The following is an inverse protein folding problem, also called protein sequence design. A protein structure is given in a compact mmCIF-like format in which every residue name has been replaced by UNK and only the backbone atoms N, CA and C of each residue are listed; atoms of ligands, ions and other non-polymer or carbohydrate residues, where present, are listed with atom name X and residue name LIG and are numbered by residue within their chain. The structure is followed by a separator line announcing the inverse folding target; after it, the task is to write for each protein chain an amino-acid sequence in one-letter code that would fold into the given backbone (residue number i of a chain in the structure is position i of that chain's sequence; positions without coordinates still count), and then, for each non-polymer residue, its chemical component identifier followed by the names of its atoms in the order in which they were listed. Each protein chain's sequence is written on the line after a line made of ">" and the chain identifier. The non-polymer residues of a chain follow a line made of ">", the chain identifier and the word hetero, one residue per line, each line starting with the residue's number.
data_IF_340455761860
#
_entry.id   IF_340455761860
#
_cell.length_a   1.000
_cell.length_b   1.000
_cell.length_c   1.000
_cell.angle_alpha   90.00
_cell.angle_beta   90.00
_cell.angle_gamma   90.00
#
_symmetry.space_group_name_H-M   'P 1'
#
loop_
_entity.id
_entity.type
_entity.pdbx_description
1 polymer ?
#
# COMPACT_ATOMS: atom_id res chain seq x y z
N UNK A 1 5.88 24.08 5.51
CA UNK A 1 6.04 25.07 4.82
C UNK A 1 5.46 24.85 3.62
N UNK A 2 6.16 24.09 2.80
CA UNK A 2 5.89 23.98 1.07
C UNK A 2 4.66 23.46 0.99
N UNK A 3 3.58 22.72 1.50
CA UNK A 3 2.42 22.66 1.68
C UNK A 3 1.38 23.55 2.04
N UNK A 4 1.99 24.35 2.99
CA UNK A 4 1.10 25.55 3.31
C UNK A 4 1.04 26.59 2.23
N UNK A 5 2.38 26.66 1.60
CA UNK A 5 2.14 27.66 -0.26
C UNK A 5 1.95 26.49 -1.04
N UNK A 6 1.50 25.53 -0.98
CA UNK A 6 0.79 24.77 -1.95
C UNK A 6 -0.95 24.67 -1.91
N UNK A 7 -1.07 24.93 -0.55
CA UNK A 7 -2.63 25.24 -0.37
C UNK A 7 -3.32 26.37 -0.36
N UNK A 8 -2.15 27.34 -0.38
CA UNK A 8 -2.63 28.94 -0.57
C UNK A 8 -2.97 29.13 -2.09
N UNK A 9 -1.41 28.33 -3.18
CA UNK A 9 -1.91 28.90 -4.35
C UNK A 9 -3.54 27.64 -5.15
N UNK A 10 -3.83 26.52 -4.42
CA UNK A 10 -4.71 26.01 -4.60
C UNK A 10 -6.12 26.62 -4.37
N UNK A 11 -6.10 27.24 -3.30
CA UNK A 11 -7.12 28.51 -2.62
C UNK A 11 -7.00 29.62 -3.90
N UNK A 12 -6.17 29.93 -4.35
CA UNK A 12 -6.00 30.61 -5.22
C UNK A 12 -6.71 30.70 -6.89
N UNK A 13 -6.49 29.12 -7.46
CA UNK A 13 -6.09 28.88 -8.50
C UNK A 13 -7.82 28.40 -8.45
N UNK A 14 -8.85 28.38 -7.25
CA UNK A 14 -10.32 28.03 -7.21
C UNK A 14 -11.18 29.23 -7.07
N UNK A 15 -10.34 30.11 -6.44
CA UNK A 15 -11.21 31.53 -6.75
C UNK A 15 -10.96 32.19 -8.42
N UNK A 16 -9.84 31.67 -8.96
CA UNK A 16 -9.85 32.89 -10.44
C UNK A 16 -8.85 31.85 -11.58
N UNK A 17 -9.87 30.39 -11.43
CA UNK A 17 -10.05 29.89 -12.50
C UNK A 17 -10.11 29.86 -13.77
N UNK A 18 -10.75 30.48 -14.39
CA UNK A 18 -11.08 31.67 -15.72
C UNK A 18 -10.01 32.76 -15.95
N UNK A 19 -9.63 33.41 -14.85
CA UNK A 19 -8.72 34.48 -15.39
C UNK A 19 -7.21 33.34 -15.78
N UNK A 20 -6.92 32.47 -14.90
CA UNK A 20 -5.64 31.68 -15.24
C UNK A 20 -5.63 30.66 -16.00
N UNK A 21 -6.73 29.90 -16.74
CA UNK A 21 -7.61 29.78 -18.20
C UNK A 21 -6.66 30.42 -19.23
N UNK A 22 -7.25 31.86 -19.10
CA UNK A 22 -6.59 32.36 -20.57
C UNK A 22 -5.46 33.09 -20.62
N UNK A 23 -4.21 32.27 -19.11
CA UNK A 23 -2.96 33.57 -18.75
C UNK A 23 -1.82 32.26 -18.04
N UNK A 24 -1.89 31.10 -18.70
CA UNK A 24 -1.45 29.87 -17.92
C UNK A 24 -0.28 30.02 -18.18
N UNK A 25 1.03 31.00 -18.69
CA UNK A 25 2.47 31.19 -18.76
C UNK A 25 2.24 32.24 -17.77
N UNK A 26 1.43 33.09 -17.40
CA UNK A 26 1.83 34.12 -16.21
C UNK A 26 1.63 33.04 -15.26
N UNK A 27 0.39 32.96 -15.14
CA UNK A 27 0.49 32.06 -13.83
C UNK A 27 1.67 31.02 -13.59
N UNK A 28 2.02 30.05 -14.26
CA UNK A 28 2.90 29.82 -13.72
C UNK A 28 4.28 30.09 -13.43
N UNK A 29 4.54 31.34 -14.01
CA UNK A 29 5.54 32.05 -13.85
C UNK A 29 5.58 32.33 -12.54
N UNK A 30 4.44 33.04 -11.77
CA UNK A 30 4.52 33.22 -10.61
C UNK A 30 4.91 32.39 -9.92
N UNK A 31 3.93 31.22 -9.78
CA UNK A 31 4.01 29.97 -8.93
C UNK A 31 6.07 29.63 -9.04
N UNK A 32 6.66 29.95 -9.88
CA UNK A 32 7.88 29.71 -10.22
C UNK A 32 8.40 30.60 -9.38
N UNK A 33 8.38 31.77 -9.45
CA UNK A 33 9.07 33.15 -8.57
C UNK A 33 8.77 32.82 -7.28
N UNK A 34 7.92 32.09 -6.73
CA UNK A 34 7.54 32.42 -5.40
C UNK A 34 8.22 31.05 -4.85
N UNK A 35 8.40 29.88 -5.67
CA UNK A 35 8.56 28.41 -5.04
C UNK A 35 10.32 28.71 -4.99
N UNK A 36 10.88 29.10 -6.09
CA UNK A 36 12.38 29.71 -6.03
C UNK A 36 12.89 30.36 -4.86
N UNK A 37 12.01 31.85 -4.66
CA UNK A 37 11.99 32.96 -3.37
C UNK A 37 11.89 31.99 -2.50
N UNK A 38 10.78 31.13 -1.81
CA UNK A 38 10.71 30.24 -0.75
C UNK A 38 11.35 29.54 -0.67
N UNK A 39 12.24 28.59 -1.09
CA UNK A 39 12.92 27.65 -1.55
C UNK A 39 14.04 27.79 -2.44
N UNK A 40 14.89 27.91 -2.53
CA UNK A 40 16.07 28.14 -3.25
C UNK A 40 16.81 26.88 -3.47
N UNK A 41 17.15 26.07 -2.35
CA UNK A 41 17.68 24.55 -2.28
C UNK A 41 16.67 23.71 -2.73
N UNK A 42 15.41 23.51 -3.18
CA UNK A 42 15.01 22.86 -3.31
C UNK A 42 15.54 21.62 -4.28
N UNK A 43 15.07 20.13 -4.39
CA UNK A 43 15.42 19.60 -5.11
C UNK A 43 14.61 19.55 -6.40
N UNK A 44 15.42 19.19 -7.52
CA UNK A 44 14.31 19.19 -8.84
C UNK A 44 12.86 18.21 -9.17
N UNK A 45 12.54 16.91 -7.76
CA UNK A 45 11.97 15.82 -7.90
C UNK A 45 10.60 16.52 -6.77
N UNK A 46 11.26 16.96 -5.89
CA UNK A 46 10.11 17.43 -5.08
C UNK A 46 9.04 19.34 -5.79
N UNK A 47 10.26 20.26 -6.61
CA UNK A 47 10.27 20.94 -7.45
C UNK A 47 9.00 20.26 -8.43
N UNK A 48 9.20 19.68 -9.41
CA UNK A 48 8.47 19.05 -9.92
C UNK A 48 7.46 18.49 -9.57
N UNK A 49 7.32 17.74 -8.42
CA UNK A 49 6.09 17.33 -8.11
C UNK A 49 5.11 18.31 -7.72
N UNK A 50 5.79 19.48 -6.72
CA UNK A 50 4.37 21.12 -6.91
C UNK A 50 4.07 21.40 -8.12
N UNK A 51 4.93 21.68 -9.34
CA UNK A 51 4.30 21.98 -10.43
C UNK A 51 3.02 21.30 -11.30
N UNK A 52 3.55 19.26 -11.21
CA UNK A 52 2.59 18.40 -11.31
C UNK A 52 1.43 18.89 -10.77
N UNK A 53 1.72 18.79 -8.75
CA UNK A 53 0.29 18.99 -8.10
C UNK A 53 -0.95 20.84 -8.45
N UNK A 54 0.35 21.57 -9.24
CA UNK A 54 -0.53 22.76 -9.70
C UNK A 54 -1.17 22.66 -10.40
N UNK A 55 -0.32 21.88 -11.96
CA UNK A 55 -1.24 22.28 -13.27
C UNK A 55 -2.86 21.10 -12.69
N UNK A 56 -2.21 19.98 -12.25
CA UNK A 56 -3.60 19.14 -11.95
C UNK A 56 -4.71 20.06 -11.10
N UNK A 57 -4.70 21.06 -10.27
CA UNK A 57 -5.83 21.72 -9.87
C UNK A 57 -6.34 22.69 -10.47
N UNK A 58 -5.13 23.17 -11.85
CA UNK A 58 -5.85 24.06 -12.79
C UNK A 58 -6.79 23.27 -13.40
N UNK A 59 -6.33 21.99 -13.61
CA UNK A 59 -7.36 21.09 -14.76
C UNK A 59 -8.90 21.00 -13.95
N UNK A 60 -8.62 20.69 -12.56
CA UNK A 60 -9.88 19.98 -11.49
C UNK A 60 -10.55 21.34 -11.76
N UNK A 61 -10.30 22.44 -11.48
CA UNK A 61 -10.76 24.04 -11.33
C UNK A 61 -11.06 24.20 -12.36
N UNK A 62 -10.75 24.19 -13.14
CA UNK A 62 -10.98 25.12 -15.06
C UNK A 62 -12.13 24.61 -15.59
N UNK A 63 -13.47 25.91 -15.33
CA UNK A 63 -14.14 25.71 -16.53
C UNK A 63 -14.38 24.55 -17.52
N UNK A 64 -13.16 24.28 -18.36
CA UNK A 64 -13.31 23.41 -19.40
C UNK A 64 -12.28 21.75 -18.99
N UNK A 65 -12.39 21.82 -17.83
CA UNK A 65 -11.68 20.47 -17.15
C UNK A 65 -12.07 19.16 -17.77
N UNK A 66 -12.96 19.25 -18.98
CA UNK A 66 -13.35 18.00 -19.54
C UNK A 66 -12.62 17.78 -21.32
N UNK A 67 -12.21 19.50 -21.53
CA UNK A 67 -11.49 19.87 -23.13
C UNK A 67 -10.14 19.54 -23.17
N UNK A 68 -9.96 18.10 -23.94
CA UNK A 68 -8.71 18.16 -24.65
C UNK A 68 -7.81 18.61 -24.31
N UNK A 69 -8.16 19.91 -25.59
CA UNK A 69 -7.68 20.81 -25.80
C UNK A 69 -6.77 21.99 -24.59
N UNK A 70 -7.46 22.30 -23.58
CA UNK A 70 -7.23 22.89 -22.64
C UNK A 70 -6.53 22.41 -21.46
N UNK A 71 -6.39 20.27 -21.44
CA UNK A 71 -5.89 19.79 -20.75
C UNK A 71 -4.60 19.56 -21.26
N UNK A 72 -4.35 19.70 -22.70
CA UNK A 72 -3.16 19.80 -23.80
C UNK A 72 -2.43 20.99 -23.34
N UNK A 73 -3.31 22.74 -23.56
CA UNK A 73 -1.99 23.80 -22.80
C UNK A 73 -2.21 23.23 -21.28
N UNK A 74 -2.41 23.36 -20.44
CA UNK A 74 -2.18 23.05 -19.33
C UNK A 74 -0.75 22.48 -18.94
N UNK A 75 -0.80 21.20 -19.40
CA UNK A 75 0.33 20.25 -19.81
C UNK A 75 1.41 20.88 -20.48
N UNK A 76 1.65 21.56 -21.50
CA UNK A 76 2.64 22.45 -22.53
C UNK A 76 2.46 23.28 -21.52
N UNK A 77 2.45 24.21 -20.80
CA UNK A 77 2.87 25.15 -20.24
C UNK A 77 3.44 24.84 -18.49
N UNK A 78 2.92 23.68 -18.10
CA UNK A 78 3.44 23.07 -16.64
C UNK A 78 5.13 22.55 -17.54
N UNK A 79 5.05 21.62 -18.58
CA UNK A 79 6.40 21.01 -18.81
C UNK A 79 7.39 21.89 -18.99
N UNK A 80 6.55 23.32 -19.31
CA UNK A 80 7.79 24.59 -19.67
C UNK A 80 8.52 24.95 -18.52
N UNK A 81 7.90 24.79 -17.75
CA UNK A 81 8.63 25.10 -16.19
C UNK A 81 8.85 23.80 -15.45
N UNK A 82 8.87 23.19 -15.76
CA UNK A 82 9.63 22.01 -15.01
C UNK A 82 11.28 21.58 -14.77
N UNK A 83 12.19 21.35 -14.18
CA UNK A 83 13.27 21.47 -13.96
C UNK A 83 13.84 19.88 -14.72
N UNK A 84 13.87 19.17 -14.52
CA UNK A 84 14.00 17.42 -15.17
C UNK A 84 13.59 17.33 -16.40
N UNK A 85 12.49 18.49 -16.92
CA UNK A 85 11.80 18.78 -18.07
C UNK A 85 11.86 17.77 -19.34
N UNK A 86 11.06 16.67 -18.95
CA UNK A 86 10.99 15.35 -19.85
C UNK A 86 10.25 14.44 -19.08
N UNK A 87 9.46 14.25 -18.15
CA UNK A 87 9.08 13.52 -17.78
C UNK A 87 6.87 13.91 -17.74
N UNK A 88 6.55 13.63 -19.25
CA UNK A 88 5.88 13.89 -19.05
C UNK A 88 4.18 12.83 -18.58
N UNK A 89 4.52 11.68 -18.42
CA UNK A 89 3.80 10.92 -17.96
C UNK A 89 3.47 11.23 -16.39
N UNK A 90 3.54 11.55 -15.82
CA UNK A 90 3.15 12.16 -14.62
C UNK A 90 1.93 13.45 -14.83
N UNK A 91 2.10 14.02 -15.83
CA UNK A 91 1.02 14.81 -16.36
C UNK A 91 -0.08 14.35 -17.45
N UNK A 92 0.18 13.16 -17.79
CA UNK A 92 -0.45 12.09 -19.10
C UNK A 92 -1.44 11.32 -17.51
N UNK A 93 -1.03 10.93 -17.11
CA UNK A 93 -1.64 10.24 -15.89
C UNK A 93 -2.64 11.20 -15.17
N UNK A 94 -1.96 12.30 -14.65
CA UNK A 94 -3.23 12.99 -14.13
C UNK A 94 -4.14 14.13 -14.48
N UNK A 95 -4.19 13.87 -15.92
CA UNK A 95 -5.04 14.45 -17.09
C UNK A 95 -5.89 13.33 -17.36
N UNK A 96 -5.34 12.01 -17.18
CA UNK A 96 -6.39 10.89 -17.55
C UNK A 96 -7.81 10.70 -16.70
N UNK A 97 -7.16 10.74 -15.13
CA UNK A 97 -7.93 10.76 -13.96
C UNK A 97 -8.73 11.96 -14.21
N UNK A 98 -8.34 12.94 -14.19
CA UNK A 98 -9.24 14.04 -14.32
C UNK A 98 -10.46 14.02 -15.33
N UNK A 99 -9.91 13.70 -16.73
CA UNK A 99 -10.90 13.22 -17.65
C UNK A 99 -12.17 12.03 -17.23
N UNK A 100 -11.70 11.05 -16.46
CA UNK A 100 -12.37 10.38 -15.66
C UNK A 100 -13.23 10.90 -15.01
N UNK A 101 -12.89 11.65 -13.63
CA UNK A 101 -13.54 12.31 -12.92
C UNK A 101 -14.18 13.00 -13.61
N UNK A 102 -14.06 13.89 -14.44
CA UNK A 102 -15.33 14.52 -15.20
C UNK A 102 -16.47 13.83 -15.98
N UNK A 103 -16.11 12.68 -16.14
CA UNK A 103 -16.95 11.16 -17.28
C UNK A 103 -16.53 11.50 -18.58
N UNK A 104 -15.40 11.58 -18.95
CA UNK A 104 -14.87 11.86 -20.44
C UNK A 104 -13.86 10.60 -20.35
N UNK A 105 -14.47 8.92 -20.30
CA UNK A 105 -14.26 8.03 -20.58
C UNK A 105 -13.48 7.81 -21.49
N UNK A 106 -13.78 7.64 -23.00
CA UNK A 106 -13.49 7.78 -24.08
C UNK A 106 -11.83 8.51 -24.18
N UNK A 107 -11.86 10.10 -23.52
CA UNK A 107 -10.36 10.34 -24.02
C UNK A 107 -9.46 10.39 -22.95
N UNK A 108 -10.26 9.85 -21.31
CA UNK A 108 -9.12 9.42 -20.51
C UNK A 108 -8.03 7.59 -20.59
N UNK A 109 -8.70 7.20 -21.81
CA UNK A 109 -8.09 5.56 -21.96
C UNK A 109 -6.50 5.79 -22.57
N UNK A 110 -6.63 6.71 -23.69
CA UNK A 110 -5.11 7.28 -24.12
C UNK A 110 -4.26 7.83 -23.60
N UNK A 111 -4.83 8.60 -22.29
CA UNK A 111 -3.85 9.14 -21.29
C UNK A 111 -3.06 7.86 -20.09
N UNK A 112 -4.33 6.96 -20.00
CA UNK A 112 -3.79 6.05 -18.80
C UNK A 112 -3.38 4.73 -19.09
N UNK A 113 -4.29 4.34 -20.49
CA UNK A 113 -3.43 2.60 -20.86
C UNK A 113 -1.92 2.94 -20.96
N UNK A 114 -0.87 3.76 -21.12
CA UNK A 114 0.24 3.39 -21.80
C UNK A 114 0.92 3.25 -19.97
N UNK A 115 0.48 3.54 -19.23
CA UNK A 115 0.63 3.25 -17.29
C UNK A 115 -0.05 2.01 -16.75
N UNK A 116 -0.56 1.52 -17.81
CA UNK A 116 -1.35 0.06 -16.89
C UNK A 116 -0.82 -0.92 -16.37
N UNK A 117 0.81 -1.34 -16.86
CA UNK A 117 1.35 -1.80 -16.62
C UNK A 117 2.36 -1.64 -15.77
N UNK A 118 2.49 -0.15 -15.04
CA UNK A 118 3.30 0.45 -14.34
C UNK A 118 2.30 0.54 -13.27
N UNK A 119 1.57 0.21 -13.13
CA UNK A 119 0.87 0.62 -11.62
C UNK A 119 -0.87 -0.30 -11.60
N UNK A 120 -0.67 -1.34 -10.96
CA UNK A 120 -2.37 -2.08 -10.49
C UNK A 120 -3.52 -0.71 -10.85
N UNK A 121 -3.34 0.35 -10.02
CA UNK A 121 -4.71 1.15 -9.87
C UNK A 121 -4.63 1.65 -11.00
N UNK A 122 -3.84 1.64 -12.15
CA UNK A 122 -4.23 2.55 -13.42
C UNK A 122 -4.70 1.45 -14.48
N UNK A 123 -4.49 0.30 -14.84
CA UNK A 123 -4.76 -0.87 -15.61
C UNK A 123 -6.14 -1.03 -14.84
N UNK A 124 -6.86 -0.83 -13.57
CA UNK A 124 -8.13 -0.91 -12.80
C UNK A 124 -8.93 0.32 -13.29
N UNK A 125 -8.53 1.52 -13.61
CA UNK A 125 -9.07 2.77 -14.23
C UNK A 125 -9.50 2.86 -15.45
N UNK A 126 -8.74 2.15 -16.53
CA UNK A 126 -8.61 1.96 -17.51
C UNK A 126 -9.81 0.71 -17.77
N UNK A 127 -9.97 -0.08 -16.75
CA UNK A 127 -10.94 -1.12 -16.97
C UNK A 127 -12.31 -0.56 -16.70
N UNK A 128 -12.03 0.50 -15.68
CA UNK A 128 -13.29 1.18 -15.27
C UNK A 128 -13.80 2.15 -16.60
N UNK A 129 -12.87 2.88 -17.53
CA UNK A 129 -13.39 3.74 -18.64
C UNK A 129 -13.97 2.61 -19.23
N UNK A 130 -13.70 1.58 -19.97
CA UNK A 130 -14.66 0.58 -20.53
C UNK A 130 -15.72 0.24 -19.98
N UNK A 131 -15.59 -0.20 -18.41
CA UNK A 131 -17.12 -0.72 -18.19
C UNK A 131 -18.60 0.50 -18.32
N UNK A 132 -17.72 2.21 -18.08
CA UNK A 132 -18.62 3.32 -18.04
C UNK A 132 -19.07 3.12 -19.64
N UNK A 133 -18.24 2.79 -20.50
CA UNK A 133 -18.61 2.90 -21.95
C UNK A 133 -19.06 2.01 -22.54
N UNK A 134 -19.22 0.65 -21.95
CA UNK A 134 -20.05 -0.39 -22.15
C UNK A 134 -21.31 0.25 -21.69
N UNK A 135 -21.65 0.58 -19.93
CA UNK A 135 -22.92 1.10 -19.53
C UNK A 135 -23.69 2.03 -20.91
N UNK A 136 -23.28 3.28 -21.41
CA UNK A 136 -23.47 4.06 -22.30
C UNK A 136 -24.02 3.01 -23.23
N UNK A 137 -22.95 2.42 -24.16
CA UNK A 137 -23.46 1.47 -25.41
C UNK A 137 -24.92 0.91 -25.14
N UNK A 138 -24.74 -0.03 -23.96
CA UNK A 138 -26.15 -0.40 -23.25
C UNK A 138 -27.20 -0.06 -22.92
N UNK A 139 -27.32 1.15 -22.82
CA UNK A 139 -28.42 2.33 -21.83
C UNK A 139 -29.99 1.57 -21.90
N UNK A 140 -29.54 2.13 -24.19
CA UNK A 140 -30.79 2.36 -24.58
C UNK A 140 -31.34 0.45 -25.26
N UNK A 141 -30.73 -0.43 -25.02
CA UNK A 141 -31.26 -2.10 -24.98
C UNK A 141 -31.81 -2.08 -24.46
N UNK A 142 -32.77 -3.03 -25.05
CA UNK A 142 -34.00 -3.86 -24.58
C UNK A 142 -32.99 -4.94 -23.30
N UNK A 143 -33.79 -5.02 -21.92
CA UNK A 143 -33.16 -5.73 -20.80
C UNK A 143 -32.30 -7.49 -21.60
N UNK A 144 -33.59 -7.90 -22.53
CA UNK A 144 -33.54 -9.39 -23.33
C UNK A 144 -32.40 -9.13 -24.24
N UNK A 145 -31.99 -8.22 -24.32
CA UNK A 145 -30.75 -7.97 -25.70
C UNK A 145 -29.33 -7.66 -24.73
N UNK A 146 -29.40 -7.52 -23.47
CA UNK A 146 -28.39 -7.24 -22.59
C UNK A 146 -27.36 -8.58 -22.06
N UNK A 147 -28.52 -9.47 -22.35
CA UNK A 147 -27.47 -11.03 -21.92
C UNK A 147 -26.08 -11.56 -22.61
N UNK A 148 -25.62 -10.37 -23.69
CA UNK A 148 -24.18 -11.04 -24.28
C UNK A 148 -23.66 -9.67 -23.46
N UNK A 149 -22.15 -9.62 -23.25
CA UNK A 149 -21.22 -8.40 -23.15
C UNK A 149 -21.18 -7.76 -24.16
N UNK A 150 -21.38 -6.43 -24.02
CA UNK A 150 -20.43 -5.43 -24.99
C UNK A 150 -19.50 -5.34 -25.71
N UNK A 151 -18.94 -4.76 -26.50
CA UNK A 151 -17.61 -5.12 -27.24
C UNK A 151 -16.71 -3.88 -26.09
N UNK A 152 -17.44 -3.05 -25.45
CA UNK A 152 -16.73 -2.62 -24.01
C UNK A 152 -16.01 -3.40 -22.99
N UNK A 153 -17.70 -3.87 -22.36
CA UNK A 153 -17.31 -4.61 -21.25
C UNK A 153 -16.40 -6.06 -21.74
N UNK A 154 -16.25 -6.64 -23.05
CA UNK A 154 -15.10 -7.62 -23.74
C UNK A 154 -13.85 -6.64 -23.17
N UNK A 155 -13.55 -5.43 -23.70
CA UNK A 155 -12.88 -4.86 -23.85
C UNK A 155 -11.75 -4.58 -22.40
N UNK A 156 -13.14 -4.03 -20.93
CA UNK A 156 -12.68 -4.51 -19.58
C UNK A 156 -12.19 -5.45 -19.08
N UNK A 157 -12.48 -6.85 -19.62
CA UNK A 157 -12.39 -7.98 -19.30
C UNK A 157 -11.47 -8.17 -19.86
N UNK A 158 -10.33 -7.92 -21.18
CA UNK A 158 -8.96 -8.42 -21.29
C UNK A 158 -8.33 -7.18 -20.87
N UNK A 159 -8.49 -5.96 -20.46
CA UNK A 159 -7.55 -5.24 -19.72
C UNK A 159 -7.34 -6.04 -18.05
N UNK A 160 -8.33 -6.41 -17.62
CA UNK A 160 -8.11 -7.04 -16.38
C UNK A 160 -7.59 -8.45 -16.62
N UNK A 161 -7.15 -9.18 -17.82
CA UNK A 161 -7.02 -10.62 -17.77
C UNK A 161 -5.15 -10.24 -18.65
N UNK A 162 -4.86 -8.72 -18.79
CA UNK A 162 -4.05 -8.66 -19.26
C UNK A 162 -3.27 -7.92 -17.62
N UNK A 163 -3.72 -7.76 -16.90
CA UNK A 163 -3.21 -7.24 -15.30
C UNK A 163 -2.98 -8.47 -14.98
N UNK A 164 -3.44 -9.86 -14.75
CA UNK A 164 -3.05 -10.96 -14.10
C UNK A 164 -2.30 -11.65 -14.92
N UNK A 165 -1.78 -11.63 -16.21
CA UNK A 165 -0.22 -12.00 -16.56
C UNK A 165 0.43 -10.50 -16.59
N UNK A 166 0.55 -9.93 -16.30
CA UNK A 166 1.71 -8.97 -15.87
C UNK A 166 1.62 -8.89 -14.70
N UNK A 167 1.04 -8.65 -13.93
CA UNK A 167 1.44 -8.27 -12.25
C UNK A 167 1.92 -7.24 -11.99
N UNK A 168 0.93 -6.04 -12.32
CA UNK A 168 1.69 -4.70 -12.07
C UNK A 168 1.37 -4.61 -10.69
N UNK A 169 2.74 -3.87 -10.46
CA UNK A 169 3.04 -3.27 -8.90
C UNK A 169 2.07 -2.40 -8.60
N UNK A 170 1.45 -2.61 -7.10
CA UNK A 170 0.16 -2.12 -6.59
C UNK A 170 0.78 -0.83 -5.87
N UNK A 171 0.42 0.26 -6.12
CA UNK A 171 0.07 1.44 -5.67
C UNK A 171 1.51 2.17 -5.21
N UNK A 172 2.14 1.98 -6.85
CA UNK A 172 3.72 2.41 -6.52
C UNK A 172 3.60 3.88 -7.14
N UNK A 173 2.83 4.45 -7.96
CA UNK A 173 2.69 5.59 -8.54
C UNK A 173 2.27 6.80 -7.83
N UNK A 174 3.04 8.29 -7.24
CA UNK A 174 3.33 8.87 -6.21
C UNK A 174 1.41 9.68 -6.53
N UNK A 175 1.62 9.97 -7.91
CA UNK A 175 0.84 10.51 -8.92
C UNK A 175 -0.83 10.30 -8.18
N UNK A 176 -0.93 8.88 -7.77
CA UNK A 176 -2.52 8.79 -7.47
C UNK A 176 -2.82 9.62 -6.15
N UNK A 177 -1.98 9.65 -5.04
CA UNK A 177 -1.57 10.75 -4.02
C UNK A 177 -1.96 12.49 -4.59
N UNK A 178 -1.53 12.69 -5.48
CA UNK A 178 -2.29 13.64 -6.18
C UNK A 178 -3.45 14.01 -6.42
N UNK A 179 -3.83 13.09 -7.17
CA UNK A 179 -5.09 13.18 -7.43
C UNK A 179 -6.63 13.05 -6.64
N UNK A 180 -5.91 12.29 -5.24
CA UNK A 180 -6.86 11.72 -4.48
C UNK A 180 -8.28 12.41 -4.06
N UNK A 181 -9.29 11.63 -4.69
CA UNK A 181 -10.87 11.77 -4.60
C UNK A 181 -11.55 10.83 -4.41
N UNK A 182 -13.03 11.17 -4.03
CA UNK A 182 -13.76 10.03 -3.81
C UNK A 182 -14.67 9.23 -4.95
N UNK A 183 -14.03 10.24 -6.10
CA UNK A 183 -14.88 9.05 -7.57
C UNK A 183 -13.48 8.13 -7.55
N UNK A 184 -12.25 8.33 -7.67
CA UNK A 184 -11.38 7.80 -7.79
C UNK A 184 -11.68 6.24 -7.37
N UNK A 185 -11.63 6.74 -5.81
CA UNK A 185 -11.90 5.70 -5.09
C UNK A 185 -13.20 4.74 -5.33
N UNK A 186 -14.59 5.15 -6.03
CA UNK A 186 -15.61 4.60 -6.12
C UNK A 186 -15.13 3.76 -6.86
N UNK A 187 -14.47 4.21 -8.20
CA UNK A 187 -14.10 3.70 -9.52
C UNK A 187 -13.21 2.41 -9.37
N UNK A 188 -12.53 2.25 -8.41
CA UNK A 188 -11.20 1.64 -7.84
C UNK A 188 -12.04 0.50 -7.81
N UNK A 189 -13.15 0.93 -6.54
CA UNK A 189 -13.80 -0.27 -6.01
C UNK A 189 -14.78 -1.16 -6.96
N UNK A 190 -15.34 -0.44 -7.59
CA UNK A 190 -16.27 -0.92 -8.55
C UNK A 190 -15.35 -2.20 -9.47
N UNK A 191 -14.65 -1.94 -10.01
CA UNK A 191 -13.95 -2.34 -11.28
C UNK A 191 -13.00 -3.57 -10.46
N UNK A 192 -13.12 -3.83 -9.03
CA UNK A 192 -12.16 -4.61 -8.34
C UNK A 192 -13.16 -6.05 -7.72
N UNK A 193 -14.36 -5.15 -7.91
CA UNK A 193 -16.05 -5.69 -7.54
C UNK A 193 -16.30 -7.28 -8.39
N UNK A 194 -16.33 -6.09 -10.05
CA UNK A 194 -16.11 -7.07 -11.06
C UNK A 194 -14.98 -7.90 -11.38
N UNK A 195 -13.53 -7.42 -11.12
CA UNK A 195 -12.53 -8.37 -11.21
C UNK A 195 -12.55 -9.75 -10.26
N UNK A 196 -13.09 -9.57 -9.03
CA UNK A 196 -13.57 -10.64 -7.81
C UNK A 196 -14.70 -11.39 -8.51
N UNK A 197 -15.63 -11.03 -9.49
CA UNK A 197 -16.35 -12.05 -9.78
C UNK A 197 -16.42 -12.37 -10.89
N UNK A 198 -15.42 -12.29 -11.83
CA UNK A 198 -15.34 -12.38 -13.31
C UNK A 198 -14.50 -13.28 -13.21
N UNK A 199 -13.20 -13.38 -12.47
CA UNK A 199 -11.88 -14.16 -12.24
C UNK A 199 -12.25 -14.56 -10.72
N UNK A 200 -13.27 -15.94 -10.45
CA UNK A 200 -13.38 -16.22 -8.58
C UNK A 200 -12.25 -16.83 -8.30
N UNK A 201 -10.90 -17.32 -9.23
CA UNK A 201 -9.71 -18.25 -9.02
C UNK A 201 -9.21 -17.37 -9.05
N UNK A 202 -8.94 -16.24 -9.27
CA UNK A 202 -7.45 -15.61 -9.21
C UNK A 202 -7.35 -14.68 -8.06
N UNK A 203 -6.63 -14.85 -6.94
CA UNK A 203 -6.29 -14.48 -5.91
C UNK A 203 -6.11 -12.60 -6.06
N UNK A 204 -5.04 -12.55 -7.32
CA UNK A 204 -4.42 -11.35 -7.14
C UNK A 204 -5.24 -10.06 -7.25
N UNK A 205 -6.53 -10.25 -7.79
CA UNK A 205 -7.38 -8.88 -7.72
C UNK A 205 -8.22 -8.57 -5.82
N UNK A 206 -8.30 -9.99 -4.76
CA UNK A 206 -8.23 -10.01 -3.45
C UNK A 206 -7.01 -9.49 -3.03
N UNK A 207 -5.60 -9.40 -4.06
CA UNK A 207 -4.81 -8.93 -2.67
C UNK A 207 -4.14 -6.96 -2.84
N UNK A 208 -5.11 -7.17 -4.26
CA UNK A 208 -4.93 -5.30 -5.15
C UNK A 208 -5.63 -4.88 -3.58
N UNK A 209 -7.04 -5.26 -3.59
CA UNK A 209 -7.82 -4.63 -2.66
C UNK A 209 -7.67 -4.64 -1.43
N UNK A 210 -6.88 -5.21 -0.54
CA UNK A 210 -6.68 -6.06 0.76
C UNK A 210 -5.26 -4.84 0.78
N UNK A 211 -3.87 -4.43 0.12
CA UNK A 211 -3.21 -3.66 -0.02
C UNK A 211 -3.60 -2.19 0.23
N UNK A 212 -4.83 -2.19 -0.82
CA UNK A 212 -5.61 -0.36 -1.25
C UNK A 212 -6.42 -0.19 0.40
N UNK A 213 -6.56 -0.96 1.18
CA UNK A 213 -7.54 -0.91 2.15
C UNK A 213 -6.52 -1.09 3.46
N UNK A 214 -5.49 -1.50 3.61
CA UNK A 214 -4.74 -1.01 4.49
C UNK A 214 -4.15 0.73 4.21
N UNK A 215 -4.08 1.11 2.96
CA UNK A 215 -3.63 2.49 2.84
C UNK A 215 -4.31 3.44 2.68
N UNK A 216 -5.84 3.11 3.06
CA UNK A 216 -6.83 3.96 3.22
C UNK A 216 -7.86 3.47 4.92
N UNK A 217 -6.93 2.83 5.26
CA UNK A 217 -7.32 2.33 6.54
C UNK A 217 -8.61 2.08 6.44
N UNK A 218 -9.17 1.65 5.42
CA UNK A 218 -10.70 0.57 5.18
C UNK A 218 -10.75 -0.33 6.18
N UNK A 219 -10.90 -0.66 7.56
CA UNK A 219 -11.44 -1.73 7.77
C UNK A 219 -12.34 -3.03 7.37
N UNK A 220 -13.58 -2.12 7.29
CA UNK A 220 -14.63 -2.93 6.79
C UNK A 220 -14.57 -3.42 5.70
N UNK A 221 -13.74 -3.46 4.79
CA UNK A 221 -13.61 -3.56 3.33
C UNK A 221 -12.83 -4.53 3.80
N UNK A 222 -11.60 -4.20 4.56
CA UNK A 222 -10.57 -5.68 4.45
C UNK A 222 -11.24 -6.66 5.59
N UNK A 223 -12.09 -6.48 5.40
CA UNK A 223 -13.04 -7.75 6.39
C UNK A 223 -13.11 -8.88 5.72
N UNK A 224 -14.46 -8.06 4.31
CA UNK A 224 -15.03 -8.20 3.60
C UNK A 224 -14.52 -9.08 2.67
N UNK A 225 -12.91 -8.20 1.97
CA UNK A 225 -12.01 -9.23 1.32
C UNK A 225 -11.41 -10.37 2.01
N UNK A 226 -10.96 -10.30 2.97
CA UNK A 226 -10.77 -11.59 3.97
C UNK A 226 -11.23 -12.59 4.16
N UNK A 227 -12.64 -12.45 4.41
CA UNK A 227 -14.11 -13.30 4.45
C UNK A 227 -13.72 -13.79 3.10
N UNK A 228 -13.89 -13.36 1.70
CA UNK A 228 -13.90 -14.20 0.53
C UNK A 228 -12.58 -14.53 0.71
N UNK A 229 -11.59 -14.30 1.25
CA UNK A 229 -10.24 -14.68 0.59
C UNK A 229 -9.69 -15.96 1.48
N UNK A 230 -10.31 -16.16 3.14
CA UNK A 230 -9.96 -17.12 3.49
C UNK A 230 -11.27 -18.13 3.43
N UNK A 231 -12.15 -17.98 2.63
CA UNK A 231 -13.53 -19.35 2.31
C UNK A 231 -12.80 -19.44 1.28
N UNK A 232 -12.17 -18.80 0.19
CA UNK A 232 -11.54 -19.20 -1.34
C UNK A 232 -10.17 -20.22 -1.55
N UNK A 233 -9.65 -19.29 -0.61
CA UNK A 233 -8.06 -19.44 -0.82
C UNK A 233 -7.73 -19.53 0.70
N UNK A 234 -8.39 -20.46 1.40
CA UNK A 234 -7.83 -20.84 2.80
C UNK A 234 -6.73 -21.95 3.18
N UNK A 235 -6.16 -22.42 1.99
CA UNK A 235 -4.65 -22.76 2.00
C UNK A 235 -3.66 -21.99 1.65
N UNK A 236 -3.89 -20.45 1.10
CA UNK A 236 -2.47 -19.54 0.81
C UNK A 236 -2.28 -18.95 1.71
N UNK A 237 -1.38 -18.72 1.97
CA UNK A 237 -0.51 -18.11 3.75
C UNK A 237 -0.57 -16.72 2.82
N UNK A 238 -0.49 -15.96 2.03
CA UNK A 238 -0.96 -14.61 2.06
C UNK A 238 -2.10 -14.44 2.68
N UNK A 239 -3.58 -14.89 2.70
CA UNK A 239 -4.45 -14.88 3.55
C UNK A 239 -4.69 -15.01 4.68
N UNK A 240 -4.12 -16.02 5.09
CA UNK A 240 -3.41 -16.77 6.13
C UNK A 240 -2.79 -15.63 7.43
N UNK A 241 -1.74 -14.96 6.82
CA UNK A 241 -1.33 -13.76 7.49
C UNK A 241 -2.02 -12.56 7.41
N UNK A 242 -2.47 -12.11 6.48
CA UNK A 242 -3.38 -10.69 6.80
C UNK A 242 -4.94 -11.50 7.38
N UNK A 243 -5.75 -12.84 7.62
CA UNK A 243 -6.19 -12.82 8.74
C UNK A 243 -5.81 -12.68 10.46
N UNK A 244 -4.43 -13.32 10.41
CA UNK A 244 -3.44 -13.77 11.70
C UNK A 244 -3.80 -12.00 11.95
N UNK A 245 -3.32 -11.33 11.53
CA UNK A 245 -2.67 -9.86 11.92
C UNK A 245 -4.25 -9.20 12.10
N UNK A 246 -5.19 -9.36 11.46
CA UNK A 246 -6.49 -8.39 11.18
C UNK A 246 -7.36 -8.96 12.62
N UNK A 247 -6.75 -10.40 13.12
CA UNK A 247 -7.41 -10.65 14.29
C UNK A 247 -6.60 -10.21 15.66
N UNK A 248 -5.78 -10.41 15.26
CA UNK A 248 -4.78 -9.77 16.20
C UNK A 248 -4.75 -8.28 16.81
N UNK A 249 -5.01 -7.90 15.60
CA UNK A 249 -5.65 -6.22 15.76
C UNK A 249 -6.80 -6.08 16.09
N UNK A 250 -7.46 -6.71 16.28
CA UNK A 250 -8.67 -7.05 17.16
C UNK A 250 -9.19 -7.61 18.56
N UNK A 251 -7.51 -7.95 18.57
CA UNK A 251 -7.07 -8.64 20.44
C UNK A 251 -8.41 -10.15 19.94
N UNK A 252 -8.60 -10.73 19.29
CA UNK A 252 -9.27 -12.01 19.18
C UNK A 252 -8.05 -13.07 19.43
N UNK A 253 -7.45 -13.78 20.87
CA UNK A 253 -6.25 -14.13 20.77
C UNK A 253 -6.56 -15.55 20.30
N UNK A 254 -7.84 -16.26 20.30
CA UNK A 254 -8.49 -17.31 20.10
C UNK A 254 -8.57 -17.70 18.57
N UNK A 255 -8.99 -16.67 17.50
CA UNK A 255 -9.02 -16.82 16.55
C UNK A 255 -7.84 -16.84 15.71
N UNK A 256 -6.52 -15.65 16.60
CA UNK A 256 -5.41 -16.05 16.13
C UNK A 256 -5.13 -17.24 16.37
N UNK A 257 -4.85 -17.59 17.37
CA UNK A 257 -4.69 -19.35 17.54
C UNK A 257 -5.25 -20.48 17.02
N UNK A 258 -6.34 -19.96 16.19
CA UNK A 258 -7.18 -20.60 14.92
C UNK A 258 -6.50 -20.71 13.98
N UNK A 259 -6.08 -19.50 13.36
CA UNK A 259 -5.22 -19.30 12.35
C UNK A 259 -3.86 -19.75 12.02
N UNK A 260 -3.20 -19.74 13.49
CA UNK A 260 -1.40 -20.56 13.54
C UNK A 260 -2.11 -21.81 13.17
N UNK A 261 -3.13 -22.46 13.57
CA UNK A 261 -3.31 -24.56 13.93
C UNK A 261 -3.33 -24.36 12.22
N UNK A 262 -4.40 -23.92 11.32
CA UNK A 262 -4.81 -23.75 10.12
C UNK A 262 -3.23 -23.70 9.59
N UNK A 263 -2.64 -22.50 9.80
CA UNK A 263 -1.34 -22.28 8.86
C UNK A 263 -0.14 -23.82 9.59
N UNK A 264 -0.43 -24.30 9.78
CA UNK A 264 0.41 -25.28 11.00
C UNK A 264 0.22 -26.71 9.87
N UNK A 265 -1.65 -26.88 10.01
CA UNK A 265 -2.32 -27.84 9.24
C UNK A 265 -1.68 -27.46 7.53
N UNK A 266 -1.55 -26.67 6.97
CA UNK A 266 -1.11 -26.33 5.16
C UNK A 266 -0.01 -26.53 5.14
N UNK A 267 0.58 -25.97 6.39
CA UNK A 267 2.15 -26.09 5.97
C UNK A 267 2.86 -26.53 6.92
N UNK A 268 2.76 -27.81 6.78
CA UNK A 268 3.47 -28.61 8.01
C UNK A 268 5.40 -28.65 7.95
N UNK A 269 5.69 -28.72 6.87
CA UNK A 269 6.92 -28.33 7.03
C UNK A 269 8.09 -26.66 6.57
N UNK A 270 6.60 -25.91 6.89
CA UNK A 270 7.01 -24.89 7.09
C UNK A 270 7.32 -23.90 8.48
N UNK A 271 8.32 -23.54 9.00
CA UNK A 271 8.73 -22.88 10.27
C UNK A 271 8.42 -21.61 10.10
N UNK A 272 7.61 -21.12 9.56
CA UNK A 272 6.92 -20.13 9.32
C UNK A 272 5.27 -19.78 10.38
N UNK A 273 4.69 -20.79 10.29
CA UNK A 273 3.65 -21.03 11.32
C UNK A 273 4.04 -20.77 12.43
N UNK A 274 5.17 -21.54 12.89
CA UNK A 274 5.43 -22.02 14.23
C UNK A 274 6.07 -20.27 14.59
N UNK A 275 6.64 -19.30 13.87
CA UNK A 275 6.72 -17.91 14.29
C UNK A 275 6.14 -17.63 15.01
N UNK A 276 4.58 -17.53 14.05
CA UNK A 276 3.09 -16.87 14.26
C UNK A 276 2.90 -17.32 15.70
N UNK A 277 2.70 -18.82 16.01
CA UNK A 277 2.57 -19.20 17.35
C UNK A 277 2.92 -18.91 18.42
N UNK A 278 4.87 -18.52 17.88
CA UNK A 278 5.51 -17.93 19.19
C UNK A 278 5.70 -16.38 19.14
N UNK A 279 5.29 -15.64 18.35
CA UNK A 279 4.63 -14.34 18.11
C UNK A 279 3.10 -14.46 19.70
N UNK A 280 2.61 -14.84 18.80
CA UNK A 280 1.10 -14.90 19.54
C UNK A 280 1.27 -15.50 21.24
N UNK A 281 2.37 -16.10 21.43
CA UNK A 281 2.78 -16.66 23.03
C UNK A 281 3.69 -15.56 23.50
N UNK A 282 4.08 -15.18 23.04
CA UNK A 282 5.04 -13.81 23.16
C UNK A 282 4.36 -12.54 23.68
N UNK A 283 3.22 -12.21 22.70
CA UNK A 283 1.69 -11.14 22.82
C UNK A 283 0.94 -11.44 24.12
N UNK A 284 1.04 -13.01 24.23
CA UNK A 284 0.31 -13.03 25.22
C UNK A 284 0.72 -13.36 26.81
N UNK A 285 2.04 -13.61 26.33
CA UNK A 285 2.67 -13.97 27.98
C UNK A 285 2.85 -14.96 28.61
N UNK A 286 2.04 -16.13 27.56
CA UNK A 286 1.91 -17.59 28.30
C UNK A 286 2.68 -18.55 27.79
N UNK A 287 3.62 -18.93 29.12
CA UNK A 287 5.08 -19.38 29.28
C UNK A 287 4.44 -20.87 28.65
N UNK A 288 2.85 -21.79 29.08
CA UNK A 288 2.74 -22.93 28.19
C UNK A 288 3.02 -22.73 26.62
N UNK A 289 2.18 -21.76 26.21
CA UNK A 289 2.14 -21.88 24.65
C UNK A 289 3.17 -21.51 24.45
N UNK A 290 4.83 -20.46 24.97
CA UNK A 290 5.64 -20.36 24.84
C UNK A 290 6.59 -21.65 24.11
N UNK A 291 6.44 -22.07 25.35
CA UNK A 291 7.44 -23.46 25.18
C UNK A 291 7.06 -24.38 24.02
N UNK A 292 5.23 -25.21 23.92
CA UNK A 292 4.67 -25.57 23.24
C UNK A 292 5.01 -25.41 21.56
N UNK A 293 5.06 -23.76 21.45
CA UNK A 293 5.40 -23.98 19.84
C UNK A 293 7.31 -23.76 20.01
N UNK A 294 7.97 -23.35 21.19
CA UNK A 294 9.60 -23.42 20.74
C UNK A 294 10.02 -24.79 20.63
N UNK A 295 9.75 -26.12 21.36
CA UNK A 295 9.97 -27.24 21.69
C UNK A 295 9.67 -27.69 19.69
N UNK A 296 8.12 -27.69 19.48
CA UNK A 296 7.91 -27.50 17.82
C UNK A 296 8.98 -26.93 17.28
N UNK A 297 9.35 -26.09 17.22
CA UNK A 297 10.42 -24.87 16.27
C UNK A 297 11.79 -25.51 16.21
N UNK A 298 12.29 -26.48 17.28
CA UNK A 298 13.38 -27.09 17.33
C UNK A 298 13.22 -28.17 16.72
N UNK A 299 12.34 -29.30 17.15
CA UNK A 299 11.83 -30.25 16.16
C UNK A 299 12.09 -29.81 14.52
N UNK A 300 11.22 -28.94 14.28
CA UNK A 300 11.32 -28.69 12.52
C UNK A 300 12.43 -27.72 11.90
N UNK A 301 13.65 -27.66 13.02
CA UNK A 301 15.18 -27.84 13.02
C UNK A 301 15.23 -25.68 12.65
N UNK A 302 14.18 -25.35 13.18
CA UNK A 302 14.95 -23.80 12.94
C UNK A 302 16.16 -23.30 13.63
N UNK A 303 16.35 -22.17 13.27
CA UNK A 303 18.16 -22.31 13.58
C UNK A 303 18.21 -21.94 15.26
N UNK A 304 19.22 -22.26 15.62
CA UNK A 304 19.38 -22.19 17.21
C UNK A 304 19.13 -20.94 17.58
N UNK A 305 20.37 -19.99 16.78
CA UNK A 305 20.02 -18.63 17.13
C UNK A 305 18.88 -18.00 17.22
N UNK A 306 18.36 -18.45 16.62
CA UNK A 306 16.81 -17.74 16.43
C UNK A 306 15.85 -18.49 17.76
N UNK A 307 15.75 -19.55 18.24
CA UNK A 307 15.55 -20.24 19.51
C UNK A 307 16.24 -19.16 20.65
N UNK A 308 17.07 -18.95 20.72
CA UNK A 308 17.73 -18.28 21.58
C UNK A 308 17.35 -16.72 21.95
N UNK A 309 17.00 -15.78 20.41
CA UNK A 309 16.56 -14.85 20.03
C UNK A 309 14.83 -14.42 20.59
N UNK A 310 14.31 -15.91 20.26
CA UNK A 310 13.21 -16.53 21.17
C UNK A 310 13.28 -16.41 22.72
N UNK A 311 14.04 -16.81 23.70
CA UNK A 311 14.27 -16.94 24.61
C UNK A 311 13.99 -16.08 25.26
N UNK A 312 15.14 -15.54 25.03
CA UNK A 312 15.66 -13.53 25.27
C UNK A 312 14.14 -12.80 25.12
N UNK A 313 13.73 -12.57 24.17
CA UNK A 313 12.39 -11.76 23.89
C UNK A 313 11.40 -12.16 25.29
N UNK A 314 11.16 -13.31 25.54
CA UNK A 314 10.06 -13.85 26.16
C UNK A 314 10.35 -13.35 27.38
N UNK A 315 11.62 -13.94 27.57
CA UNK A 315 11.96 -13.61 29.11
C UNK A 315 12.05 -11.82 29.17
N UNK A 316 12.37 -11.26 28.15
CA UNK A 316 12.39 -9.42 28.26
C UNK A 316 10.90 -9.23 28.78
N UNK A 317 10.09 -9.63 27.50
CA UNK A 317 8.47 -9.64 27.65
C UNK A 317 7.43 -9.56 28.76
N UNK A 318 8.16 -10.83 29.22
CA UNK A 318 7.57 -11.59 30.90
C UNK A 318 8.44 -10.50 32.41
N UNK A 319 9.02 -9.79 31.59
CA UNK A 319 9.70 -9.17 32.44
C UNK A 319 11.09 -9.86 33.70
N UNK A 320 11.18 -11.04 33.51
CA UNK A 320 12.40 -11.76 33.50
C UNK A 320 14.11 -11.31 33.23
N UNK A 321 14.41 -10.39 33.97
CA UNK A 321 15.24 -9.26 33.74
C UNK A 321 16.46 -10.06 33.91
N UNK A 322 16.59 -10.92 35.22
CA UNK A 322 18.02 -11.90 34.90
C UNK A 322 18.08 -12.96 33.99
N UNK A 323 16.90 -13.83 33.46
CA UNK A 323 16.98 -14.71 32.47
C UNK A 323 17.42 -13.76 30.90
N UNK A 324 16.80 -12.81 30.73
CA UNK A 324 17.21 -11.90 29.84
C UNK A 324 18.23 -11.96 29.57
N UNK A 325 19.01 -11.16 30.11
CA UNK A 325 20.17 -10.89 30.56
C UNK A 325 21.14 -12.46 30.34
N UNK A 326 20.88 -13.22 31.17
CA UNK A 326 21.90 -14.05 31.19
C UNK A 326 21.91 -15.22 30.00
N UNK A 327 20.56 -14.71 28.73
CA UNK A 327 20.44 -15.84 27.72
C UNK A 327 21.13 -14.42 26.58
N UNK A 328 21.05 -13.19 26.93
CA UNK A 328 21.98 -12.24 25.80
C UNK A 328 23.17 -12.61 26.02
N UNK A 329 23.81 -12.44 27.41
CA UNK A 329 24.88 -13.13 27.12
C UNK A 329 25.50 -14.22 26.75
N UNK A 330 24.48 -15.37 27.06
CA UNK A 330 24.99 -16.46 26.32
C UNK A 330 25.09 -16.48 24.68
N UNK A 331 24.30 -15.63 24.25
CA UNK A 331 23.81 -15.66 22.72
C UNK A 331 25.35 -14.74 22.32
N UNK A 332 26.00 -13.80 22.81
CA UNK A 332 27.25 -13.00 22.41
C UNK A 332 28.35 -13.82 22.16
N UNK A 333 28.29 -14.71 23.09
CA UNK A 333 29.41 -16.04 23.55
C UNK A 333 29.48 -17.08 22.09
N UNK A 334 28.08 -17.36 21.89
CA UNK A 334 28.06 -18.61 21.10
C UNK A 334 27.93 -18.07 19.53
N UNK A 335 27.47 -17.10 19.20
CA UNK A 335 27.34 -17.03 18.13
C UNK A 335 27.88 -15.46 17.65
N UNK A 336 29.19 -15.62 17.33
CA UNK A 336 30.36 -14.33 17.14
C UNK A 336 29.97 -13.87 16.17
N UNK A 337 29.24 -14.24 15.09
CA UNK A 337 29.13 -13.48 13.81
C UNK A 337 27.67 -12.86 14.03
N UNK A 338 27.28 -13.38 15.08
CA UNK A 338 25.86 -12.00 15.01
C UNK A 338 26.29 -10.93 15.90
N UNK A 339 27.70 -10.81 16.11
CA UNK A 339 28.27 -9.62 17.85
C UNK A 339 27.65 -8.50 17.36
N UNK A 340 27.69 -7.94 16.36
CA UNK A 340 27.05 -6.56 15.94
C UNK A 340 25.90 -6.56 15.90
N UNK A 341 25.30 -6.79 15.87
CA UNK A 341 23.46 -7.09 16.02
C UNK A 341 22.93 -7.07 17.34
N UNK A 342 23.46 -8.12 18.50
CA UNK A 342 23.50 -8.47 19.81
C UNK A 342 23.72 -6.84 20.19
N UNK A 343 25.09 -6.66 20.50
CA UNK A 343 25.38 -5.27 20.57
C UNK A 343 24.32 -4.21 20.49
N UNK A 344 23.84 -4.16 19.73
CA UNK A 344 22.51 -3.17 19.22
C UNK A 344 21.36 -3.54 20.27
N UNK A 345 21.18 -5.25 20.30
CA UNK A 345 20.02 -5.83 20.98
C UNK A 345 20.44 -5.36 22.75
N UNK A 346 21.59 -5.55 22.91
CA UNK A 346 21.75 -5.10 24.46
C UNK A 346 21.49 -3.52 24.46
N UNK A 347 22.39 -2.35 23.50
CA UNK A 347 22.20 -1.56 24.01
C UNK A 347 20.55 -0.49 24.04
N UNK A 348 19.31 -1.09 23.25
CA UNK A 348 18.00 -1.25 23.35
C UNK A 348 17.51 -1.41 24.88
N UNK A 349 18.12 -2.98 25.11
CA UNK A 349 17.21 -3.18 26.12
C UNK A 349 17.92 -2.39 27.31
N UNK A 350 18.80 -2.20 27.11
CA UNK A 350 19.54 -1.39 28.24
C UNK A 350 18.45 -0.05 28.38
N UNK A 351 18.58 0.57 27.27
CA UNK A 351 17.59 2.04 27.26
C UNK A 351 16.28 1.45 27.25
N UNK A 352 15.47 0.39 27.83
CA UNK A 352 13.95 -0.14 27.90
C UNK A 352 14.22 0.35 29.40
N UNK A 353 15.32 0.22 30.24
CA UNK A 353 15.38 0.23 31.80
C UNK A 353 15.74 1.84 32.19
N UNK A 354 15.99 2.49 31.48
CA UNK A 354 16.64 3.93 31.61
C UNK A 354 15.73 4.85 32.81
N UNK A 355 14.59 4.09 33.40
CA UNK A 355 14.00 4.91 34.36
C UNK A 355 12.51 5.96 33.42
N UNK A 356 13.00 6.44 32.46
CA UNK A 356 12.31 7.17 31.45
C UNK A 356 10.93 6.26 30.48
N UNK A 357 10.00 6.13 30.89
CA UNK A 357 8.62 5.37 30.64
C UNK A 357 8.83 5.70 28.83
N UNK A 358 8.74 7.21 28.77
CA UNK A 358 8.92 7.42 27.30
C UNK A 358 10.11 6.91 26.43
N UNK A 359 11.03 6.52 26.96
CA UNK A 359 12.30 6.20 25.90
C UNK A 359 12.28 4.08 26.61
N UNK A 360 11.74 3.87 27.57
CA UNK A 360 11.31 2.71 27.96
C UNK A 360 10.46 2.17 26.42
N UNK A 361 9.16 2.74 26.43
CA UNK A 361 8.37 2.25 25.38
C UNK A 361 8.89 2.39 24.28
N UNK A 362 9.57 3.17 23.52
CA UNK A 362 10.24 3.54 22.09
C UNK A 362 11.17 1.99 22.09
N UNK A 363 12.11 2.10 23.19
CA UNK A 363 13.08 0.89 23.06
C UNK A 363 12.61 -0.51 22.99
N UNK A 364 11.33 -0.57 23.83
CA UNK A 364 10.55 -2.16 23.32
C UNK A 364 10.24 -2.30 21.90
N UNK A 365 9.49 -1.09 21.50
CA UNK A 365 9.24 -0.99 19.84
C UNK A 365 10.10 -1.58 19.07
N UNK A 366 11.30 -1.06 19.45
CA UNK A 366 12.47 -0.79 18.05
C UNK A 366 13.01 -2.62 18.52
N UNK A 367 12.80 -2.55 19.74
CA UNK A 367 13.30 -4.15 19.79
C UNK A 367 12.39 -5.04 18.93
N UNK A 368 11.33 -4.99 19.10
CA UNK A 368 9.95 -5.52 18.55
C UNK A 368 10.04 -5.99 16.74
N UNK A 369 10.24 -4.42 16.33
CA UNK A 369 10.34 -4.27 15.04
C UNK A 369 11.75 -4.78 14.34
N UNK A 370 12.64 -4.72 15.02
CA UNK A 370 14.20 -5.50 14.57
C UNK A 370 13.82 -6.65 14.79
N UNK A 371 13.66 -7.48 15.75
CA UNK A 371 13.26 -9.02 16.19
C UNK A 371 12.44 -9.44 15.07
N UNK A 372 11.24 -8.87 14.32
CA UNK A 372 10.67 -9.47 13.33
C UNK A 372 11.40 -9.72 12.51
N UNK A 373 11.82 -8.56 11.85
CA UNK A 373 12.59 -8.33 10.67
C UNK A 373 14.01 -9.33 10.46
N UNK A 374 14.27 -9.26 11.43
CA UNK A 374 15.07 -10.10 11.80
C UNK A 374 14.79 -11.83 11.46
N UNK A 375 13.96 -12.61 12.35
CA UNK A 375 13.65 -13.31 12.07
C UNK A 375 12.59 -13.54 10.66
N UNK A 376 11.89 -13.13 10.19
CA UNK A 376 11.52 -12.76 8.41
C UNK A 376 12.92 -12.97 7.55
N UNK A 377 13.99 -12.16 7.71
CA UNK A 377 15.30 -12.62 7.00
C UNK A 377 15.48 -13.79 6.77
N UNK A 378 15.72 -14.27 8.16
CA UNK A 378 16.33 -15.93 8.40
C UNK A 378 15.38 -17.29 8.62
N UNK A 379 13.85 -16.71 8.28
CA UNK A 379 12.74 -17.71 7.81
C UNK A 379 12.34 -17.65 6.84
N UNK A 380 12.73 -16.49 5.77
CA UNK A 380 13.02 -16.28 4.02
C UNK A 380 11.41 -16.06 4.03
N UNK A 381 10.83 -15.35 5.42
CA UNK A 381 9.01 -14.79 5.37
C UNK A 381 9.21 -13.53 4.42
N UNK A 382 8.90 -14.28 2.70
CA UNK A 382 8.63 -12.81 2.03
C UNK A 382 7.56 -11.93 2.92
N UNK A 383 7.59 -10.31 2.71
CA UNK A 383 6.40 -9.54 3.01
C UNK A 383 6.06 -9.04 1.92
#
# INVERSE_FOLDING_TARGET
>A
KIESLKQDFFSYIDQNSGKIDTNLPVFFGHVIAQLERSFPDMDNTTYDEFIDAMAYRIMEASPRSGSIGAIEQIIKNALRFKRNGRAKGTLDILAGLELMSVGNFNDAIPYLRPYAKHDALIGLYVAYCYMRLSAQETRHLPESSKTRPSEMELAAREQLLEMLRTKPPISRLRQLHIADNEFLEQACWAILGYAIEWFPNEPWFLRIGLEKTKKDNNEDMRERLLKIGGEKFFNDMFFLRELYQMRLERKDGAGTAGVVKQMMQQYPDSSEPLYFGIKLALLSGSPTSFRQFREKAVDAGMPVHLIYFFDFAFAFLTKDMPTAQATLAEMKRRFGSLKYYLSLIEYVFNESQSGDEGRAKRAKRVFFDSFEAYTFQVLRIQE
#
